data_IF_579189388837
#
_entry.id   IF_579189388837
#
_cell.length_a   1.000
_cell.length_b   1.000
_cell.length_c   1.000
_cell.angle_alpha   90.00
_cell.angle_beta   90.00
_cell.angle_gamma   90.00
#
_symmetry.space_group_name_H-M   'P 1'
#
loop_
_entity.id
_entity.type
_entity.pdbx_description
1 polymer ?
#
# COMPACT_ATOMS: atom_id res chain seq x y z
N UNK A 1 8.50 4.33 22.13
CA UNK A 1 8.85 5.59 23.02
C UNK A 1 7.99 6.62 22.88
N UNK A 2 7.88 7.89 22.39
CA UNK A 2 6.61 8.64 21.85
C UNK A 2 5.17 8.41 22.86
N UNK A 3 5.08 7.37 21.74
CA UNK A 3 3.20 6.79 21.75
C UNK A 3 3.34 6.59 23.25
N UNK A 4 4.14 5.40 23.92
CA UNK A 4 4.35 5.24 25.01
C UNK A 4 4.70 6.10 26.54
N UNK A 5 4.88 7.52 25.93
CA UNK A 5 5.48 8.66 26.87
C UNK A 5 4.45 9.54 26.60
N UNK A 6 3.17 9.21 26.12
CA UNK A 6 2.02 10.01 25.86
C UNK A 6 2.48 11.89 25.61
N UNK A 7 3.03 11.26 24.46
CA UNK A 7 3.20 12.09 23.89
C UNK A 7 1.80 12.67 22.82
N UNK A 8 1.94 13.92 22.62
CA UNK A 8 0.34 14.09 22.32
C UNK A 8 0.19 14.35 20.08
N UNK A 9 0.59 13.06 19.72
CA UNK A 9 0.75 12.56 18.47
C UNK A 9 -0.99 12.39 17.96
N UNK A 10 -1.59 13.49 17.60
CA UNK A 10 -2.64 13.38 16.37
C UNK A 10 -3.02 12.54 15.62
N UNK A 11 -1.82 12.51 14.60
CA UNK A 11 -1.66 11.94 13.52
C UNK A 11 -0.52 11.52 12.99
N UNK A 12 -0.62 9.89 12.63
CA UNK A 12 0.85 9.15 12.54
C UNK A 12 0.56 9.17 11.00
N UNK A 13 1.12 9.14 9.63
CA UNK A 13 1.71 8.95 8.58
C UNK A 13 2.75 7.96 8.05
N UNK A 14 2.14 6.85 7.48
CA UNK A 14 3.15 5.25 7.05
C UNK A 14 3.17 5.46 5.33
N UNK A 15 4.66 5.54 4.74
CA UNK A 15 4.72 4.96 3.80
C UNK A 15 5.88 3.81 3.75
N UNK A 16 5.94 2.89 3.31
CA UNK A 16 6.84 2.16 2.82
C UNK A 16 6.15 0.63 2.26
N UNK A 17 7.06 -0.48 2.72
CA UNK A 17 6.27 -1.48 2.30
C UNK A 17 5.11 -2.04 2.67
N UNK A 18 4.14 -2.88 2.36
CA UNK A 18 3.03 -3.10 2.95
C UNK A 18 3.24 -3.78 4.46
N UNK A 19 3.93 -4.90 4.28
CA UNK A 19 4.44 -5.59 5.91
C UNK A 19 4.62 -4.23 6.50
N UNK A 20 5.37 -3.38 6.78
CA UNK A 20 5.60 -1.96 7.36
C UNK A 20 4.44 -1.63 7.72
N UNK A 21 3.58 -0.80 6.86
CA UNK A 21 2.33 0.07 7.06
C UNK A 21 1.58 -0.83 8.08
N UNK A 22 1.08 -1.87 7.56
CA UNK A 22 0.16 -3.08 8.28
C UNK A 22 0.56 -2.90 9.92
N UNK A 23 2.07 -3.36 9.93
CA UNK A 23 2.45 -3.07 11.62
C UNK A 23 2.30 -2.00 12.07
N UNK A 24 2.70 -0.60 11.65
CA UNK A 24 2.22 0.61 12.17
C UNK A 24 0.97 1.08 12.13
N UNK A 25 0.09 0.15 11.14
CA UNK A 25 -1.68 0.22 11.80
C UNK A 25 -2.04 -0.31 12.56
N UNK A 26 -1.68 -1.37 12.79
CA UNK A 26 -1.90 -2.38 13.72
C UNK A 26 -1.21 -2.12 15.23
N UNK A 27 0.03 -1.22 15.55
CA UNK A 27 0.24 -0.71 16.70
C UNK A 27 -0.70 0.97 16.78
N UNK A 28 -0.67 1.81 16.11
CA UNK A 28 -1.80 2.92 16.16
C UNK A 28 -2.66 2.56 16.97
N UNK A 29 -3.39 1.09 16.08
CA UNK A 29 -4.44 1.02 16.84
C UNK A 29 -4.91 0.74 18.41
N UNK A 30 -3.78 0.16 18.82
CA UNK A 30 -3.96 0.01 20.43
C UNK A 30 -4.04 1.42 20.85
N UNK A 31 -3.32 2.20 20.22
CA UNK A 31 -3.24 3.85 21.31
C UNK A 31 -4.38 4.78 20.62
N UNK A 32 -5.02 4.50 19.77
CA UNK A 32 -6.17 5.21 18.90
C UNK A 32 -6.07 6.50 18.57
N UNK A 33 -4.60 6.07 17.98
CA UNK A 33 -3.87 7.11 17.07
C UNK A 33 -5.07 7.38 15.97
N UNK A 34 -5.02 8.51 15.08
CA UNK A 34 -5.52 8.47 13.48
C UNK A 34 -4.32 7.78 12.90
N UNK A 35 -4.35 7.18 11.56
CA UNK A 35 -2.97 6.48 11.05
C UNK A 35 -3.54 6.66 9.41
N UNK A 36 -2.73 7.27 8.91
CA UNK A 36 -2.93 7.30 7.38
C UNK A 36 -1.68 6.54 6.75
N UNK A 37 -1.92 5.71 5.87
CA UNK A 37 -1.01 5.10 5.09
C UNK A 37 -1.12 5.25 3.31
N UNK A 38 -0.47 5.36 2.76
CA UNK A 38 -0.34 5.38 1.36
C UNK A 38 -0.03 4.43 0.72
N UNK A 39 -1.10 4.11 0.25
CA UNK A 39 -1.07 2.21 -0.53
C UNK A 39 0.12 2.50 -1.54
N UNK A 40 0.37 1.33 -2.03
CA UNK A 40 1.44 1.13 -3.15
C UNK A 40 0.66 -0.09 -3.96
N UNK A 41 -0.18 -0.51 -4.68
CA UNK A 41 -0.90 -1.35 -5.33
C UNK A 41 -0.47 -1.18 -6.94
N UNK A 42 -0.58 -2.37 -7.82
CA UNK A 42 -0.25 -2.32 -9.20
C UNK A 42 -1.06 -1.26 -9.76
N UNK A 43 0.05 -0.30 -10.60
CA UNK A 43 -0.96 0.37 -11.26
C UNK A 43 -0.72 0.20 -12.96
N UNK A 44 -1.45 0.78 -13.76
CA UNK A 44 -1.28 0.93 -15.08
C UNK A 44 -1.71 2.17 -15.73
N UNK A 45 -2.41 2.34 -15.87
CA UNK A 45 -3.44 3.51 -16.18
C UNK A 45 -3.39 4.77 -15.91
N UNK A 46 -3.39 5.00 -14.08
CA UNK A 46 -3.34 5.99 -13.26
C UNK A 46 -4.85 6.61 -13.10
N UNK A 47 -5.42 6.36 -13.94
CA UNK A 47 -6.35 7.25 -14.13
C UNK A 47 -7.81 6.87 -13.54
N UNK A 48 -7.90 5.71 -13.18
CA UNK A 48 -9.13 5.31 -13.04
C UNK A 48 -10.18 4.36 -13.72
N UNK A 49 -9.40 4.22 -15.10
CA UNK A 49 -9.88 3.42 -16.45
C UNK A 49 -9.72 1.63 -16.12
N UNK A 50 -8.89 1.14 -15.39
CA UNK A 50 -8.94 0.40 -15.54
C UNK A 50 -9.00 -0.76 -14.37
N UNK A 51 -9.02 -0.16 -13.05
CA UNK A 51 -9.03 -0.90 -11.77
C UNK A 51 -7.72 -1.64 -11.13
N UNK A 52 -6.56 -1.54 -11.64
CA UNK A 52 -5.50 -2.56 -11.66
C UNK A 52 -5.37 -2.29 -9.89
N UNK A 53 -5.24 -0.74 -9.80
CA UNK A 53 -5.21 -0.34 -8.44
C UNK A 53 -6.11 -0.35 -7.17
N UNK A 54 -6.86 -1.32 -7.12
CA UNK A 54 -8.24 -1.50 -6.62
C UNK A 54 -7.77 -1.81 -5.29
N UNK A 55 -8.14 -1.47 -3.94
CA UNK A 55 -8.10 -1.47 -2.65
C UNK A 55 -9.43 -1.60 -2.03
N UNK A 56 -9.63 -2.68 -0.85
CA UNK A 56 -10.70 -2.60 -0.37
C UNK A 56 -10.27 -1.78 0.89
N UNK A 57 -11.27 -0.61 1.21
CA UNK A 57 -11.70 0.36 2.41
C UNK A 57 -12.32 -0.12 2.68
N UNK A 58 -13.13 -0.57 4.05
CA UNK A 58 -13.60 -1.01 4.95
C UNK A 58 -14.91 -1.80 4.41
N UNK A 59 -14.87 -2.82 3.35
CA UNK A 59 -15.24 -3.76 2.63
C UNK A 59 -16.30 -3.07 1.69
N UNK A 60 -15.45 -2.14 1.00
CA UNK A 60 -15.87 -1.11 0.19
C UNK A 60 -14.70 -1.13 -1.05
N UNK A 61 -14.62 -1.68 -2.39
CA UNK A 61 -13.69 -1.49 -3.27
C UNK A 61 -13.51 -0.30 -3.86
N UNK A 62 -12.50 0.54 -3.62
CA UNK A 62 -12.07 2.13 -4.33
C UNK A 62 -10.59 1.53 -4.99
N UNK A 63 -10.54 3.05 -5.84
CA UNK A 63 -9.22 2.76 -6.76
C UNK A 63 -8.07 3.80 -6.18
N UNK A 64 -7.04 3.29 -6.11
CA UNK A 64 -6.12 4.05 -5.13
C UNK A 64 -5.28 5.48 -6.12
N UNK A 65 -5.69 5.19 -7.31
CA UNK A 65 -4.84 6.10 -8.24
C UNK A 65 -6.22 7.08 -8.27
N UNK A 66 -7.24 7.00 -8.12
CA UNK A 66 -8.59 8.26 -8.06
C UNK A 66 -8.92 8.68 -6.79
N UNK A 67 -9.45 7.61 -5.53
CA UNK A 67 -9.78 7.98 -4.52
C UNK A 67 -8.68 7.73 -3.71
N UNK A 68 -7.74 7.40 -3.60
CA UNK A 68 -6.07 7.64 -3.05
C UNK A 68 -5.11 7.98 -3.17
N UNK A 69 -3.77 8.18 -3.33
CA UNK A 69 -2.90 6.73 -2.84
C UNK A 69 -3.68 6.51 -0.76
N UNK A 70 -4.24 8.05 -0.26
CA UNK A 70 -3.84 7.86 1.29
C UNK A 70 -5.39 7.52 1.81
N UNK A 71 -4.76 6.18 2.59
CA UNK A 71 -6.44 5.90 3.07
C UNK A 71 -6.30 5.42 4.72
N UNK A 72 -7.60 5.65 5.80
CA UNK A 72 -6.96 4.96 6.90
C UNK A 72 -6.15 3.62 7.00
N UNK A 73 -5.50 3.96 7.52
CA UNK A 73 -4.44 2.21 7.62
C UNK A 73 -5.46 1.67 8.95
N UNK A 74 -6.62 1.64 9.60
CA UNK A 74 -7.12 0.79 10.41
C UNK A 74 -8.68 -0.06 9.46
N UNK A 75 -8.59 0.81 8.46
CA UNK A 75 -9.46 0.54 7.64
C UNK A 75 -9.34 -0.29 6.22
N UNK A 76 -8.15 -0.25 5.66
CA UNK A 76 -7.37 -1.06 4.36
C UNK A 76 -7.57 -2.31 4.92
N UNK A 77 -7.86 -3.62 3.96
CA UNK A 77 -7.06 -5.01 3.74
C UNK A 77 -6.08 -5.04 3.19
N UNK A 78 -5.11 -5.09 3.86
CA UNK A 78 -3.61 -5.60 3.91
C UNK A 78 -3.51 -7.14 3.72
N UNK A 79 -3.80 -7.68 3.93
CA UNK A 79 -3.90 -9.07 3.21
C UNK A 79 -4.15 -9.57 1.93
N UNK A 80 -5.50 -8.70 1.35
CA UNK A 80 -5.91 -8.87 -0.43
C UNK A 80 -4.66 -7.82 -0.80
N UNK A 81 -4.47 -6.66 -0.42
CA UNK A 81 -3.31 -5.90 -0.76
C UNK A 81 -1.95 -6.65 -1.04
N UNK A 82 -1.28 -7.12 -0.09
CA UNK A 82 -0.04 -8.21 -0.26
C UNK A 82 -0.35 -8.94 -1.23
N UNK A 83 -1.70 -9.92 -0.89
CA UNK A 83 -1.86 -11.18 -2.21
C UNK A 83 -1.82 -10.47 -3.66
N UNK A 84 -2.36 -9.48 -3.97
CA UNK A 84 -1.56 -8.44 -5.37
C UNK A 84 -0.80 -8.24 -5.57
N UNK A 85 -0.24 -7.61 -5.03
CA UNK A 85 1.23 -7.31 -4.89
C UNK A 85 2.40 -8.74 -5.17
N UNK A 86 1.73 -9.75 -5.19
CA UNK A 86 2.63 -10.94 -5.78
C UNK A 86 2.15 -11.44 -7.05
N UNK A 87 0.98 -10.77 -7.51
CA UNK A 87 0.88 -11.81 -8.66
C UNK A 87 1.67 -11.50 -9.96
N UNK A 88 2.75 -10.71 -10.19
CA UNK A 88 3.89 -10.54 -11.17
C UNK A 88 5.14 -11.33 -10.84
N UNK A 89 5.10 -11.52 -9.46
CA UNK A 89 6.75 -11.77 -8.98
C UNK A 89 7.62 -12.76 -9.86
N UNK A 90 6.99 -13.63 -10.51
CA UNK A 90 7.89 -14.72 -11.44
C UNK A 90 8.19 -13.96 -12.38
N UNK A 91 7.44 -13.26 -12.85
CA UNK A 91 7.14 -12.40 -14.40
C UNK A 91 8.41 -10.95 -14.30
N UNK A 92 8.35 -10.41 -12.56
CA UNK A 92 9.44 -9.62 -12.65
C UNK A 92 10.84 -10.22 -11.67
N UNK A 93 10.64 -11.52 -12.12
CA UNK A 93 11.91 -12.38 -11.66
C UNK A 93 12.38 -12.81 -13.06
N UNK A 94 11.76 -13.48 -13.86
CA UNK A 94 12.27 -13.13 -15.26
C UNK A 94 12.97 -11.73 -16.05
N UNK A 95 11.83 -10.92 -15.82
CA UNK A 95 12.25 -9.99 -16.56
C UNK A 95 13.63 -9.16 -15.73
N UNK A 96 13.83 -9.46 -14.48
CA UNK A 96 15.08 -8.60 -13.58
C UNK A 96 15.99 -9.73 -14.28
N UNK A 97 16.40 -11.19 -14.60
CA UNK A 97 17.24 -11.96 -15.05
C UNK A 97 17.16 -12.18 -16.91
N UNK A 98 16.49 -11.40 -17.23
CA UNK A 98 16.80 -11.52 -18.59
C UNK A 98 17.94 -10.56 -18.83
N UNK A 99 19.04 -10.93 -19.95
CA UNK A 99 19.79 -9.84 -20.43
C UNK A 99 19.36 -8.70 -21.17
N UNK A 100 20.02 -7.24 -21.08
CA UNK A 100 19.55 -6.25 -21.11
C UNK A 100 20.17 -6.57 -23.08
N UNK A 101 18.60 -6.60 -23.61
CA UNK A 101 19.24 -6.73 -24.86
C UNK A 101 18.89 -4.99 -25.59
N UNK A 102 20.03 -4.98 -25.34
CA UNK A 102 20.27 -3.37 -26.49
C UNK A 102 19.82 -3.63 -27.58
N UNK A 103 18.79 -3.77 -27.94
CA UNK A 103 18.60 -3.81 -29.75
C UNK A 103 18.54 -2.51 -30.14
N UNK A 104 20.42 -1.79 -30.99
CA UNK A 104 20.08 -0.64 -31.60
C UNK A 104 19.48 -1.36 -32.84
N UNK A 105 18.84 -0.57 -33.01
CA UNK A 105 17.95 -0.38 -34.55
C UNK A 105 18.92 0.54 -35.21
#
# INVERSE_FOLDING_TARGET
>A
RELDAGGDIKIVYAVGPVIMMKTVADLTRTYGVATMVSLNPIMVDGTGMCGSCRVNIAGKTRFACVDGPDFDAHEVDFNELISRLSLYKDKEEEASRAPHKCRCL
#
